data_IF_192797177108
#
_entry.id   IF_192797177108
#
_cell.length_a   1.000
_cell.length_b   1.000
_cell.length_c   1.000
_cell.angle_alpha   90.00
_cell.angle_beta   90.00
_cell.angle_gamma   90.00
#
_symmetry.space_group_name_H-M   'P 1'
#
loop_
_entity.id
_entity.type
_entity.pdbx_description
1 polymer ?
#
# COMPACT_ATOMS: atom_id res chain seq x y z
N UNK A 1 -24.67 7.70 -17.94
CA UNK A 1 -23.93 8.25 -17.32
C UNK A 1 -23.73 7.74 -16.29
N UNK A 2 -21.90 7.73 -16.30
CA UNK A 2 -21.55 7.30 -14.85
C UNK A 2 -21.70 7.91 -13.83
N UNK A 3 -22.01 6.81 -12.38
CA UNK A 3 -21.85 6.74 -11.07
C UNK A 3 -20.73 6.89 -10.37
N UNK A 4 -20.46 7.45 -9.43
CA UNK A 4 -19.36 7.52 -8.49
C UNK A 4 -18.66 6.03 -8.26
N UNK A 5 -19.66 4.61 -8.54
CA UNK A 5 -19.26 3.79 -8.20
C UNK A 5 -18.48 2.93 -9.28
N UNK A 6 -19.36 3.59 -10.64
CA UNK A 6 -18.03 3.03 -11.52
C UNK A 6 -16.79 3.50 -12.02
N UNK A 7 -17.01 4.86 -11.59
CA UNK A 7 -15.82 5.75 -11.88
C UNK A 7 -14.36 5.41 -10.77
N UNK A 8 -15.31 4.74 -9.68
CA UNK A 8 -14.62 4.21 -8.36
C UNK A 8 -13.49 2.87 -8.94
N UNK A 9 -14.76 1.86 -9.30
CA UNK A 9 -14.38 0.53 -9.20
C UNK A 9 -13.40 0.72 -10.45
N UNK A 10 -13.56 1.24 -11.47
CA UNK A 10 -13.01 0.92 -12.44
C UNK A 10 -11.02 1.72 -12.11
N UNK A 11 -10.90 2.77 -11.12
CA UNK A 11 -9.50 3.38 -10.63
C UNK A 11 -8.91 1.62 -9.41
N UNK A 12 -9.86 1.06 -9.46
CA UNK A 12 -9.44 0.28 -8.25
C UNK A 12 -9.28 -0.95 -8.63
N UNK A 13 -9.68 -1.54 -9.72
CA UNK A 13 -9.47 -2.28 -10.66
C UNK A 13 -8.00 -2.25 -11.01
N UNK A 14 -7.92 -0.93 -11.68
CA UNK A 14 -6.81 -0.19 -12.38
C UNK A 14 -5.28 -0.84 -11.30
N UNK A 15 -5.72 -0.07 -10.29
CA UNK A 15 -4.69 -0.42 -9.48
C UNK A 15 -4.35 -1.82 -8.68
N UNK A 16 -5.86 -2.55 -8.36
CA UNK A 16 -5.06 -4.14 -8.09
C UNK A 16 -4.81 -4.81 -9.60
N UNK A 17 -4.60 -4.57 -10.36
CA UNK A 17 -4.23 -4.48 -11.84
C UNK A 17 -2.37 -4.29 -11.74
N UNK A 18 -2.14 -3.38 -11.37
CA UNK A 18 -0.81 -2.83 -11.28
C UNK A 18 -0.56 -3.75 -10.22
N UNK A 19 -1.19 -3.30 -8.92
CA UNK A 19 -0.33 -4.51 -7.89
C UNK A 19 0.51 -6.05 -8.60
N UNK A 20 -1.15 -7.14 -8.93
CA UNK A 20 -0.55 -7.97 -9.58
C UNK A 20 0.32 -8.18 -10.84
N UNK A 21 0.41 -7.35 -11.64
CA UNK A 21 1.92 -7.21 -12.72
C UNK A 21 2.78 -6.90 -11.90
N UNK A 22 3.35 -6.52 -10.77
CA UNK A 22 4.54 -6.22 -10.29
C UNK A 22 4.75 -6.71 -9.40
N UNK A 23 3.50 -7.75 -8.11
CA UNK A 23 4.07 -8.77 -7.23
C UNK A 23 3.62 -9.81 -8.20
N UNK A 24 4.22 -10.15 -9.29
CA UNK A 24 4.05 -11.78 -10.17
C UNK A 24 4.48 -12.82 -9.69
N UNK A 25 4.73 -13.19 -8.22
CA UNK A 25 4.75 -14.54 -7.63
C UNK A 25 3.62 -15.37 -7.28
N UNK A 26 2.40 -14.85 -7.64
CA UNK A 26 1.29 -16.05 -7.72
C UNK A 26 0.57 -16.56 -9.28
N UNK A 27 1.76 -15.85 -10.15
CA UNK A 27 1.61 -16.16 -11.46
C UNK A 27 3.07 -17.35 -11.96
N UNK A 28 4.08 -16.84 -11.27
CA UNK A 28 5.01 -17.77 -11.53
C UNK A 28 4.83 -19.18 -10.38
N UNK A 29 4.14 -19.09 -8.99
CA UNK A 29 4.14 -20.27 -8.48
C UNK A 29 2.86 -20.83 -8.55
N UNK A 30 1.98 -20.42 -10.02
CA UNK A 30 0.73 -20.89 -10.66
C UNK A 30 -0.47 -20.82 -9.05
N UNK A 31 -0.42 -19.95 -8.25
CA UNK A 31 -1.28 -19.42 -7.50
C UNK A 31 -2.49 -18.94 -8.00
N UNK A 32 -3.52 -19.91 -7.39
CA UNK A 32 -5.19 -19.77 -7.98
C UNK A 32 -6.13 -18.81 -7.94
N UNK A 33 -5.64 -18.51 -6.79
CA UNK A 33 -6.44 -17.15 -5.80
C UNK A 33 -5.87 -15.74 -7.01
N UNK A 34 -4.38 -15.79 -6.89
CA UNK A 34 -3.80 -14.98 -7.79
C UNK A 34 -4.64 -14.94 -9.34
N UNK A 35 -4.83 -15.68 -10.21
CA UNK A 35 -5.63 -15.64 -11.09
C UNK A 35 -7.52 -15.40 -11.17
N UNK A 36 -7.84 -15.83 -10.07
CA UNK A 36 -8.84 -15.17 -10.02
C UNK A 36 -9.31 -13.93 -10.09
N UNK A 37 -8.49 -13.38 -8.83
CA UNK A 37 -8.12 -11.89 -8.41
C UNK A 37 -8.39 -11.29 -9.57
N UNK A 38 -7.32 -11.67 -10.43
CA UNK A 38 -6.66 -10.96 -12.04
C UNK A 38 -7.81 -10.83 -12.64
N UNK A 39 -8.85 -12.37 -12.94
CA UNK A 39 -9.53 -12.26 -13.88
C UNK A 39 -10.72 -11.25 -13.30
N UNK A 40 -10.95 -11.15 -12.50
CA UNK A 40 -12.20 -10.63 -11.60
C UNK A 40 -11.78 -8.50 -11.64
N UNK A 41 -10.79 -8.92 -11.65
CA UNK A 41 -9.83 -7.11 -11.89
C UNK A 41 -10.22 -6.85 -13.46
N UNK A 42 -9.86 -7.76 -14.40
CA UNK A 42 -9.83 -7.30 -15.68
C UNK A 42 -11.62 -7.13 -15.63
N UNK A 43 -11.95 -8.39 -15.62
CA UNK A 43 -13.47 -8.20 -15.65
C UNK A 43 -14.24 -6.59 -15.16
N UNK A 44 -13.81 -6.10 -14.22
CA UNK A 44 -14.29 -5.00 -13.69
C UNK A 44 -13.62 -4.01 -14.49
N UNK A 45 -12.29 -4.08 -14.54
CA UNK A 45 -11.98 -2.73 -15.60
C UNK A 45 -12.21 -2.53 -16.77
N UNK A 46 -12.65 -4.01 -17.36
CA UNK A 46 -13.61 -3.78 -18.80
C UNK A 46 -14.87 -3.10 -18.68
N UNK A 47 -15.52 -3.81 -17.37
CA UNK A 47 -17.22 -3.34 -17.45
C UNK A 47 -17.30 -2.62 -15.92
N UNK A 48 -16.87 -1.60 -15.59
CA UNK A 48 -17.19 -0.88 -14.59
C UNK A 48 -18.36 -0.53 -13.71
N UNK A 49 -18.56 -0.69 -12.49
CA UNK A 49 -19.62 -0.27 -11.91
C UNK A 49 -20.67 -1.62 -11.88
N UNK A 50 -20.54 -2.41 -11.98
CA UNK A 50 -21.03 -3.72 -12.28
C UNK A 50 -20.84 -4.61 -10.69
N UNK A 51 -21.89 -4.23 -9.80
CA UNK A 51 -21.74 -4.64 -8.68
C UNK A 51 -21.55 -6.07 -8.15
N UNK A 52 -21.96 -7.18 -9.32
CA UNK A 52 -21.61 -8.74 -8.93
C UNK A 52 -20.36 -8.80 -9.35
N UNK A 53 -19.36 -7.58 -9.88
CA UNK A 53 -18.23 -8.24 -10.67
C UNK A 53 -17.56 -7.31 -9.34
N UNK A 54 -17.43 -6.07 -9.36
CA UNK A 54 -16.76 -5.65 -8.08
C UNK A 54 -16.79 -6.01 -6.85
N UNK A 55 -17.70 -6.23 -6.10
CA UNK A 55 -18.02 -7.46 -4.86
C UNK A 55 -17.42 -8.83 -5.09
N UNK A 56 -17.68 -9.29 -5.91
CA UNK A 56 -16.65 -10.20 -6.21
C UNK A 56 -15.08 -10.39 -5.99
N UNK A 57 -14.45 -9.09 -7.09
CA UNK A 57 -13.26 -8.78 -7.23
C UNK A 57 -12.54 -8.25 -5.68
N UNK A 58 -13.31 -7.79 -5.28
CA UNK A 58 -12.83 -6.89 -3.55
C UNK A 58 -12.77 -8.42 -2.87
N UNK A 59 -13.44 -9.44 -2.81
CA UNK A 59 -13.76 -10.31 -1.79
C UNK A 59 -12.19 -11.29 -2.00
N UNK A 60 -11.55 -11.17 -3.80
CA UNK A 60 -10.55 -11.88 -4.05
C UNK A 60 -9.40 -11.96 -3.87
N UNK A 61 -9.40 -10.26 -3.67
CA UNK A 61 -8.51 -9.20 -3.20
C UNK A 61 -7.62 -9.23 -1.92
N UNK A 62 -8.82 -9.24 -0.78
CA UNK A 62 -8.90 -9.65 0.61
C UNK A 62 -8.65 -11.13 1.19
N UNK A 63 -9.07 -11.81 -0.11
CA UNK A 63 -8.59 -13.39 0.34
C UNK A 63 -7.66 -13.28 -0.57
N UNK A 64 -6.64 -13.09 -1.39
CA UNK A 64 -5.74 -13.22 -1.94
C UNK A 64 -4.83 -12.47 -0.59
N UNK A 65 -4.82 -11.43 -0.48
CA UNK A 65 -3.86 -10.68 0.43
C UNK A 65 -3.62 -11.33 1.53
N UNK A 66 -4.65 -11.41 2.25
CA UNK A 66 -5.14 -12.52 3.77
C UNK A 66 -4.34 -13.93 3.58
N UNK A 67 -4.04 -14.28 2.65
CA UNK A 67 -3.50 -15.65 2.13
C UNK A 67 -2.25 -15.10 2.53
N UNK A 68 -1.30 -14.15 2.10
CA UNK A 68 -0.07 -13.88 1.63
C UNK A 68 0.74 -12.99 3.28
N UNK A 69 -0.44 -13.05 3.65
CA UNK A 69 0.10 -12.53 5.42
C UNK A 69 0.91 -13.04 6.15
N UNK A 70 2.13 -12.61 6.60
CA UNK A 70 2.31 -10.74 6.94
C UNK A 70 2.83 -10.46 5.35
N UNK A 71 3.73 -11.30 5.00
CA UNK A 71 4.78 -11.12 3.83
C UNK A 71 3.99 -10.45 2.56
N UNK A 72 3.16 -8.82 2.70
CA UNK A 72 2.87 -7.99 2.17
C UNK A 72 3.58 -6.98 2.50
N UNK A 73 3.57 -6.19 1.50
CA UNK A 73 4.11 -4.90 1.32
C UNK A 73 3.04 -3.86 2.43
N UNK A 74 3.71 -2.76 3.15
CA UNK A 74 2.91 -1.54 3.90
C UNK A 74 1.46 -0.96 3.03
N UNK A 75 1.66 -0.79 1.67
CA UNK A 75 -0.16 0.37 1.46
C UNK A 75 -0.64 -1.45 1.14
N UNK A 76 -0.63 -2.54 0.76
CA UNK A 76 -1.43 -3.56 0.51
C UNK A 76 -1.87 -4.43 1.59
N UNK A 77 -1.23 -3.88 2.98
CA UNK A 77 -1.62 -4.34 4.01
C UNK A 77 -3.09 -3.04 4.63
N UNK A 78 -2.50 -2.26 4.11
CA UNK A 78 -3.39 -1.11 4.02
C UNK A 78 -4.81 -0.99 2.99
N UNK A 79 -4.63 -1.27 2.21
CA UNK A 79 -5.68 -2.03 1.05
C UNK A 79 -6.81 -3.18 1.61
N UNK A 80 -6.18 -3.79 2.19
CA UNK A 80 -6.48 -4.72 2.83
C UNK A 80 -7.77 -4.44 3.94
N UNK A 81 -7.47 -3.27 4.72
CA UNK A 81 -8.56 -2.51 5.57
C UNK A 81 -9.48 -2.03 4.60
N UNK A 82 -9.25 -0.97 3.48
CA UNK A 82 -9.95 0.00 2.62
C UNK A 82 -10.74 -1.21 1.89
N UNK A 83 -10.64 -2.08 1.52
CA UNK A 83 -11.61 -3.17 1.02
C UNK A 83 -11.80 -4.04 2.35
N UNK A 84 -11.89 -4.44 3.34
CA UNK A 84 -12.57 -4.42 4.19
C UNK A 84 -13.79 -3.63 4.36
N UNK A 85 -13.72 -2.29 4.51
CA UNK A 85 -14.61 -1.20 4.39
C UNK A 85 -15.57 -1.49 3.75
N UNK A 86 -15.20 -1.40 2.15
CA UNK A 86 -16.09 -1.61 1.13
C UNK A 86 -17.41 -3.32 1.57
N UNK A 87 -16.74 -4.05 1.86
CA UNK A 87 -17.08 -5.04 2.27
C UNK A 87 -18.28 -5.64 3.61
N UNK A 88 -17.44 -4.88 4.58
CA UNK A 88 -18.59 -4.83 5.74
C UNK A 88 -19.53 -3.90 4.97
N UNK A 89 -19.24 -2.52 4.28
CA UNK A 89 -20.16 -1.25 3.74
C UNK A 89 -21.25 -1.80 3.00
N UNK A 90 -21.06 -3.11 2.38
CA UNK A 90 -22.10 -3.48 1.50
C UNK A 90 -22.61 -4.84 2.23
N UNK A 91 -21.97 -5.66 2.91
CA UNK A 91 -22.86 -6.59 3.75
C UNK A 91 -23.88 -5.78 4.97
N UNK A 92 -23.82 -5.07 5.20
CA UNK A 92 -24.60 -4.12 6.23
C UNK A 92 -25.54 -3.33 5.34
N UNK A 93 -25.29 -3.13 4.03
CA UNK A 93 -26.54 -2.62 3.26
C UNK A 93 -27.28 -3.69 2.28
N UNK A 94 -26.49 -5.34 2.11
CA UNK A 94 -27.67 -6.32 1.54
C UNK A 94 -28.24 -6.45 2.62
N UNK A 95 -27.81 -6.78 3.68
CA UNK A 95 -29.07 -6.91 5.39
C UNK A 95 -30.09 -6.45 5.11
N UNK A 96 -30.02 -5.07 5.02
CA UNK A 96 -31.15 -4.44 4.99
C UNK A 96 -32.06 -4.37 3.54
N UNK A 97 -31.25 -4.89 2.04
CA UNK A 97 -32.02 -5.36 1.34
C UNK A 97 -32.85 -6.64 1.67
N UNK A 98 -32.27 -7.36 1.99
CA UNK A 98 -32.89 -8.79 2.59
C UNK A 98 -34.29 -8.93 3.48
N UNK A 99 -34.16 -7.66 3.45
CA UNK A 99 -35.60 -7.46 4.88
C UNK A 99 -36.61 -6.56 3.51
N UNK A 100 -36.26 -5.96 2.43
CA UNK A 100 -36.76 -5.23 1.57
C UNK A 100 -37.02 -5.91 -0.18
N UNK A 101 -37.88 -5.83 -0.73
CA UNK A 101 -38.05 -6.44 -2.04
C UNK A 101 -37.49 -5.76 -3.18
N UNK A 102 -37.10 -4.39 -2.59
CA UNK A 102 -36.27 -3.54 -3.89
C UNK A 102 -34.75 -4.19 -4.30
N UNK A 103 -35.31 -4.35 -5.66
CA UNK A 103 -34.36 -4.65 -6.65
C UNK A 103 -32.57 -3.77 -6.31
N UNK A 104 -31.30 -4.23 -6.67
CA UNK A 104 -30.36 -3.66 -7.11
C UNK A 104 -30.18 -2.42 -7.95
N UNK A 105 -30.39 -1.62 -7.51
CA UNK A 105 -30.03 -0.80 -8.85
C UNK A 105 -28.87 0.84 -8.68
N UNK A 106 -28.65 1.55 -9.62
CA UNK A 106 -27.31 2.89 -9.31
C UNK A 106 -27.59 2.77 -8.62
N UNK A 107 -29.03 3.45 -7.95
CA UNK A 107 -28.90 4.09 -7.09
C UNK A 107 -28.88 3.34 -5.36
N UNK A 108 -28.38 1.88 -5.41
CA UNK A 108 -27.76 0.96 -4.37
C UNK A 108 -26.41 1.10 -4.39
N UNK A 109 -25.87 1.27 -5.60
CA UNK A 109 -24.03 1.69 -5.80
C UNK A 109 -23.71 2.67 -5.47
N UNK A 110 -24.55 3.91 -5.42
CA UNK A 110 -24.13 5.31 -4.94
C UNK A 110 -24.30 5.09 -3.61
N UNK A 111 -25.59 4.65 -3.21
CA UNK A 111 -25.49 4.45 -1.36
C UNK A 111 -24.24 4.08 -0.83
N UNK A 112 -24.05 2.46 -1.43
CA UNK A 112 -22.77 2.06 -0.94
C UNK A 112 -21.52 2.74 -1.21
N UNK A 113 -21.13 3.38 -2.38
CA UNK A 113 -20.14 4.39 -1.96
C UNK A 113 -19.93 5.46 -1.55
N UNK A 114 -21.31 5.79 -0.93
CA UNK A 114 -21.26 7.01 0.05
C UNK A 114 -21.11 6.67 1.93
N UNK A 115 -21.60 5.25 1.34
CA UNK A 115 -20.94 4.67 3.07
C UNK A 115 -19.80 3.85 3.12
N UNK A 116 -19.08 3.87 2.54
CA UNK A 116 -17.38 3.61 2.44
C UNK A 116 -16.79 4.76 2.79
N UNK A 117 -17.04 5.78 1.62
CA UNK A 117 -15.91 6.17 1.41
C UNK A 117 -15.64 7.29 2.50
N UNK A 118 -16.45 7.90 3.44
CA UNK A 118 -15.72 8.66 4.35
C UNK A 118 -14.52 7.95 5.41
N UNK A 119 -14.74 6.56 5.49
CA UNK A 119 -13.80 6.06 6.32
C UNK A 119 -12.29 5.40 5.47
N UNK A 120 -12.56 5.30 4.06
CA UNK A 120 -11.70 4.74 3.29
C UNK A 120 -10.82 6.60 2.95
N UNK A 121 -11.57 7.61 2.94
CA UNK A 121 -10.91 9.07 2.81
C UNK A 121 -9.81 9.06 4.08
N UNK A 122 -10.45 8.82 5.45
CA UNK A 122 -9.78 9.03 6.27
C UNK A 122 -8.58 8.35 6.62
N UNK A 123 -8.89 7.09 6.29
CA UNK A 123 -7.69 6.19 6.04
C UNK A 123 -6.67 6.90 5.28
N UNK A 124 -6.96 7.26 4.48
CA UNK A 124 -6.03 7.66 3.18
C UNK A 124 -5.34 8.85 3.83
N UNK A 125 -5.88 9.61 4.52
CA UNK A 125 -5.49 11.09 4.92
C UNK A 125 -4.57 11.00 6.18
N UNK A 126 -4.71 10.14 6.94
CA UNK A 126 -4.00 9.50 8.16
C UNK A 126 -3.14 8.70 8.08
N UNK A 127 -2.98 7.64 6.70
CA UNK A 127 -1.54 7.40 6.05
C UNK A 127 -0.63 8.49 5.75
N UNK A 128 -0.73 9.48 5.09
CA UNK A 128 0.24 10.39 4.82
C UNK A 128 0.41 11.20 6.48
N UNK A 129 -0.09 11.51 7.13
CA UNK A 129 0.21 11.31 8.83
C UNK A 129 1.03 10.20 8.99
N UNK A 130 0.71 9.48 9.02
CA UNK A 130 1.82 8.28 9.38
C UNK A 130 3.21 7.70 8.49
N UNK A 131 3.18 7.84 7.51
CA UNK A 131 4.11 8.16 6.67
C UNK A 131 4.99 9.15 7.32
N UNK A 132 4.77 10.59 7.13
CA UNK A 132 5.44 11.89 7.90
C UNK A 132 6.29 11.16 9.29
N UNK A 133 5.07 11.22 10.17
CA UNK A 133 5.62 11.10 11.88
C UNK A 133 6.80 9.83 11.45
N UNK A 134 6.75 8.87 10.61
CA UNK A 134 7.45 7.83 10.79
C UNK A 134 8.61 8.38 10.42
N UNK A 135 8.91 9.25 9.30
CA UNK A 135 10.25 10.09 8.86
C UNK A 135 10.88 11.07 9.68
N UNK A 136 10.41 11.58 10.71
CA UNK A 136 11.02 12.90 11.98
C UNK A 136 11.86 11.82 13.15
N UNK A 137 12.95 10.88 12.39
CA UNK A 137 13.82 10.40 13.23
C UNK A 137 14.91 10.99 12.66
N UNK A 138 16.53 10.38 13.35
CA UNK A 138 17.64 10.90 12.92
C UNK A 138 18.02 10.39 11.83
N UNK A 139 17.90 8.93 11.59
CA UNK A 139 18.35 8.48 10.30
C UNK A 139 17.88 8.44 9.05
N UNK A 140 16.55 9.52 9.09
CA UNK A 140 16.03 9.61 7.85
C UNK A 140 16.28 11.23 7.40
N UNK A 141 17.04 11.85 8.79
CA UNK A 141 17.50 13.19 9.21
C UNK A 141 19.23 13.37 7.64
N UNK A 142 19.44 12.28 8.16
CA UNK A 142 21.42 12.09 7.94
C UNK A 142 20.98 11.62 6.21
N UNK A 143 21.26 12.39 5.35
CA UNK A 143 21.30 12.32 4.29
C UNK A 143 21.92 11.24 3.35
N UNK A 144 23.31 10.56 4.34
CA UNK A 144 24.30 9.99 4.16
C UNK A 144 24.00 7.96 4.06
N UNK A 145 22.54 8.28 4.54
CA UNK A 145 22.01 6.57 4.86
C UNK A 145 20.13 6.55 4.42
N UNK A 146 20.41 7.95 4.40
CA UNK A 146 18.30 8.48 4.22
C UNK A 146 17.96 7.50 3.09
N UNK A 147 16.80 6.59 2.79
CA UNK A 147 15.97 5.87 2.51
C UNK A 147 15.32 6.84 1.05
N UNK A 148 15.79 7.84 1.08
CA UNK A 148 15.01 8.88 0.34
C UNK A 148 16.25 9.15 -0.58
N UNK A 149 17.29 9.54 0.12
CA UNK A 149 18.78 9.79 -0.92
C UNK A 149 19.26 8.59 -1.88
N UNK A 150 19.08 7.07 -1.41
CA UNK A 150 19.56 6.34 -2.01
C UNK A 150 18.44 5.98 -2.74
N UNK A 151 17.28 6.10 -2.95
CA UNK A 151 16.01 6.01 -3.77
C UNK A 151 16.14 7.15 -4.71
N UNK A 152 16.33 8.31 -4.84
CA UNK A 152 17.11 9.71 -5.85
C UNK A 152 18.10 8.91 -6.76
N UNK A 153 19.20 8.16 -5.96
CA UNK A 153 20.80 7.83 -6.49
C UNK A 153 20.09 6.74 -7.81
N UNK A 154 18.99 5.52 -7.04
CA UNK A 154 18.90 4.24 -7.57
C UNK A 154 18.35 5.05 -9.16
N UNK A 155 16.89 5.85 -8.82
CA UNK A 155 16.14 6.25 -10.05
C UNK A 155 17.07 7.32 -10.80
N UNK A 156 17.80 7.89 -10.35
CA UNK A 156 19.29 8.42 -11.60
C UNK A 156 19.71 7.62 -12.26
N UNK A 157 20.07 6.94 -11.37
CA UNK A 157 21.21 5.41 -12.06
C UNK A 157 20.26 5.03 -13.31
N UNK A 158 18.96 4.41 -12.86
CA UNK A 158 18.84 2.83 -13.42
C UNK A 158 17.49 3.74 -14.13
N UNK A 159 17.18 4.69 -14.50
CA UNK A 159 16.26 5.35 -15.14
C UNK A 159 16.02 6.58 -15.99
N UNK A 160 16.87 6.20 -17.21
CA UNK A 160 17.51 6.78 -18.44
C UNK A 160 16.46 8.13 -18.37
N UNK A 161 14.79 8.01 -18.35
CA UNK A 161 13.97 8.55 -19.16
C UNK A 161 14.06 10.47 -17.93
N UNK A 162 14.08 9.96 -16.61
CA UNK A 162 13.61 10.77 -15.42
C UNK A 162 15.37 10.97 -14.94
N UNK A 163 16.43 10.53 -15.06
CA UNK A 163 17.81 11.01 -14.60
C UNK A 163 18.29 12.33 -15.33
N UNK A 164 18.26 12.49 -16.55
CA UNK A 164 17.84 14.24 -16.64
C UNK A 164 17.36 15.10 -16.12
N UNK A 165 16.04 14.90 -15.93
CA UNK A 165 15.02 16.06 -14.96
C UNK A 165 15.34 16.09 -13.52
N UNK A 166 15.84 14.95 -12.89
CA UNK A 166 16.11 14.47 -11.57
C UNK A 166 17.44 15.21 -11.07
N UNK A 167 18.21 15.01 -12.06
CA UNK A 167 19.64 15.60 -12.31
C UNK A 167 19.64 17.25 -12.26
N UNK A 168 18.88 17.92 -12.59
CA UNK A 168 18.60 19.47 -12.23
C UNK A 168 18.71 20.04 -11.06
N UNK A 169 18.18 19.14 -10.06
CA UNK A 169 17.89 19.50 -9.01
C UNK A 169 18.96 18.60 -7.86
N UNK A 170 18.98 18.98 -7.14
CA UNK A 170 20.17 18.11 -5.75
C UNK A 170 19.41 17.00 -5.16
N UNK A 171 20.14 16.34 -4.11
CA UNK A 171 19.35 15.59 -3.35
C UNK A 171 18.77 15.99 -1.63
N UNK A 172 19.35 16.87 -1.18
CA UNK A 172 18.57 17.76 -0.69
C UNK A 172 17.36 19.06 -1.12
N UNK A 173 17.27 19.43 -2.30
CA UNK A 173 16.51 19.57 -2.90
C UNK A 173 15.11 18.97 -2.74
N UNK A 174 15.19 17.20 -3.21
CA UNK A 174 14.37 16.39 -3.09
C UNK A 174 14.23 16.27 -1.83
N UNK A 175 15.24 16.33 -0.84
CA UNK A 175 14.83 15.71 0.94
C UNK A 175 13.68 16.59 1.41
N UNK A 176 13.81 17.89 0.93
CA UNK A 176 12.59 19.16 1.46
C UNK A 176 11.36 18.65 0.77
N UNK A 177 11.85 18.83 -0.24
CA UNK A 177 10.41 18.84 -1.02
C UNK A 177 9.66 17.55 -1.03
N UNK A 178 10.35 16.33 -1.03
CA UNK A 178 9.73 15.46 0.10
C UNK A 178 8.39 15.57 1.74
N UNK A 179 9.90 15.77 2.09
CA UNK A 179 9.13 16.67 3.97
C UNK A 179 8.02 17.20 4.07
N UNK A 180 7.82 18.64 3.18
CA UNK A 180 7.66 19.40 3.04
C UNK A 180 6.24 18.89 2.44
N UNK A 181 6.08 18.26 1.22
CA UNK A 181 4.79 17.94 0.02
C UNK A 181 3.63 16.61 1.22
N UNK A 182 4.58 15.81 1.72
CA UNK A 182 3.97 14.81 3.21
C UNK A 182 3.77 15.11 4.41
N UNK A 183 4.29 16.49 4.76
CA UNK A 183 3.96 17.19 5.93
C UNK A 183 2.72 17.82 5.93
N UNK A 184 2.59 18.71 4.66
CA UNK A 184 1.28 19.64 3.96
C UNK A 184 0.53 18.62 3.56
N UNK A 185 0.62 17.36 2.87
CA UNK A 185 -0.53 16.63 2.33
C UNK A 185 -1.68 16.33 3.36
N UNK A 186 -1.33 15.45 4.87
CA UNK A 186 -2.19 15.40 5.80
C UNK A 186 -3.04 16.55 6.42
N UNK A 187 -2.68 17.61 6.65
CA UNK A 187 -3.34 18.72 7.23
C UNK A 187 -4.33 18.99 5.98
N UNK A 188 -3.71 19.45 4.40
CA UNK A 188 -4.38 19.86 3.71
C UNK A 188 -5.78 19.08 3.32
N UNK A 189 -5.45 17.35 3.64
CA UNK A 189 -6.54 16.44 3.23
C UNK A 189 -7.31 16.47 4.81
N UNK A 190 -6.83 16.55 5.61
CA UNK A 190 -8.08 16.50 7.08
C UNK A 190 -9.26 17.70 6.26
N UNK A 191 -8.55 18.60 6.31
CA UNK A 191 -9.64 19.88 6.00
C UNK A 191 -10.42 20.01 4.98
N UNK A 192 -11.48 20.12 4.81
CA UNK A 192 -12.42 19.99 3.94
C UNK A 192 -12.17 20.98 3.01
N UNK A 193 -11.98 22.33 3.41
CA UNK A 193 -11.27 23.49 2.44
C UNK A 193 -10.23 23.30 1.79
N UNK A 194 -9.39 22.26 2.38
CA UNK A 194 -8.00 22.39 1.72
C UNK A 194 -7.55 21.06 0.89
N UNK A 195 -8.76 20.35 0.97
CA UNK A 195 -8.43 18.66 0.38
C UNK A 195 -8.24 18.74 -1.40
N UNK A 196 -9.07 19.86 -1.83
CA UNK A 196 -8.48 19.89 -3.04
C UNK A 196 -7.12 20.25 -3.46
N UNK A 197 -6.80 21.29 -3.30
CA UNK A 197 -5.85 21.76 -3.12
C UNK A 197 -4.79 20.81 -2.96
N UNK A 198 -4.90 19.77 -1.89
CA UNK A 198 -3.80 18.97 -1.39
C UNK A 198 -3.40 18.18 -3.33
N UNK A 199 -4.58 18.43 -4.06
CA UNK A 199 -3.89 17.55 -5.21
C UNK A 199 -2.92 18.23 -6.00
N UNK A 200 -2.44 19.18 -5.80
CA UNK A 200 -1.61 20.53 -6.61
C UNK A 200 -0.34 19.85 -6.22
N UNK A 201 -0.11 18.87 -5.16
CA UNK A 201 1.31 18.17 -4.33
C UNK A 201 0.78 16.76 -4.72
N UNK A 202 0.32 16.40 -4.39
CA UNK A 202 0.13 15.16 -4.09
C UNK A 202 0.22 14.41 -5.42
N UNK A 203 -0.58 14.48 -6.46
CA UNK A 203 -0.98 13.96 -7.91
C UNK A 203 0.39 14.26 -8.75
N UNK A 204 1.26 15.18 -8.65
CA UNK A 204 3.02 15.02 -9.64
C UNK A 204 3.47 14.47 -8.40
N UNK A 205 3.18 14.25 -6.98
CA UNK A 205 4.27 13.78 -5.98
C UNK A 205 3.91 12.22 -6.89
N UNK A 206 2.51 11.15 -6.67
CA UNK A 206 2.75 10.46 -7.03
C UNK A 206 3.21 9.78 -8.22
N UNK A 207 3.16 10.64 -9.46
CA UNK A 207 3.31 10.39 -10.80
C UNK A 207 5.01 10.13 -10.75
N UNK A 208 5.88 11.38 -10.04
CA UNK A 208 7.32 11.43 -9.78
C UNK A 208 7.80 9.97 -9.10
N UNK A 209 7.05 9.43 -7.84
CA UNK A 209 7.29 8.18 -7.32
C UNK A 209 6.81 6.85 -7.92
N UNK A 210 6.02 7.35 -9.25
CA UNK A 210 5.49 5.57 -10.08
C UNK A 210 6.84 5.81 -10.89
N UNK A 211 7.24 7.08 -11.32
CA UNK A 211 8.21 7.24 -12.39
C UNK A 211 9.74 6.17 -12.05
N UNK A 212 9.98 6.81 -10.46
CA UNK A 212 10.99 6.17 -9.81
C UNK A 212 11.02 4.68 -8.99
N UNK A 213 9.90 3.82 -9.65
CA UNK A 213 9.59 2.74 -9.60
C UNK A 213 8.69 2.05 -8.53
N UNK A 214 7.72 3.20 -7.95
CA UNK A 214 6.58 2.91 -6.64
C UNK A 214 5.71 2.82 -7.23
N UNK A 215 5.34 1.67 -8.66
CA UNK A 215 4.07 1.94 -9.73
C UNK A 215 3.04 1.17 -8.61
N UNK A 216 3.31 0.13 -7.46
CA UNK A 216 1.84 -0.26 -6.69
C UNK A 216 1.73 1.04 -5.72
N UNK A 217 1.71 1.46 -5.52
CA UNK A 217 1.82 2.65 -4.14
C UNK A 217 1.06 3.83 -5.24
N UNK A 218 1.72 4.24 -6.04
CA UNK A 218 1.34 5.32 -6.15
C UNK A 218 -0.18 5.15 -7.28
N UNK A 219 -0.16 4.00 -7.49
CA UNK A 219 -1.73 3.29 -8.25
C UNK A 219 -2.65 3.71 -7.52
N UNK A 220 -2.41 2.86 -5.87
CA UNK A 220 -3.17 2.92 -5.06
C UNK A 220 -3.70 4.17 -4.12
N UNK A 221 -2.47 5.23 -4.60
CA UNK A 221 -2.64 6.76 -3.95
C UNK A 221 -3.86 7.45 -4.89
N UNK A 222 -3.45 7.17 -6.23
CA UNK A 222 -4.12 8.00 -7.27
C UNK A 222 -5.62 7.22 -7.11
N UNK A 223 -5.64 5.98 -6.86
CA UNK A 223 -7.11 5.21 -6.46
C UNK A 223 -8.02 6.20 -6.05
N UNK A 224 -7.15 6.34 -4.63
CA UNK A 224 -7.97 7.21 -3.18
C UNK A 224 -8.04 8.59 -3.56
N UNK A 225 -7.35 9.54 -4.47
CA UNK A 225 -7.66 10.30 -4.82
C UNK A 225 -8.71 10.78 -5.74
N UNK A 226 -9.08 9.86 -6.42
CA UNK A 226 -10.63 9.59 -7.50
C UNK A 226 -11.91 9.61 -6.11
N UNK A 227 -11.52 8.63 -4.94
CA UNK A 227 -12.07 8.97 -4.31
C UNK A 227 -12.44 10.19 -3.45
N UNK A 228 -11.79 11.33 -3.29
CA UNK A 228 -11.52 12.64 -2.66
C UNK A 228 -12.38 13.22 -3.27
N UNK A 229 -11.78 13.24 -4.37
CA UNK A 229 -12.34 14.39 -5.70
C UNK A 229 -13.67 13.75 -6.43
N UNK A 230 -14.47 13.00 -5.64
CA UNK A 230 -15.48 12.30 -6.42
C UNK A 230 -16.39 12.88 -6.69
N UNK A 231 -16.84 14.32 -6.28
CA UNK A 231 -17.93 15.06 -6.71
C UNK A 231 -17.58 15.75 -7.43
N UNK A 232 -16.60 16.22 -7.52
CA UNK A 232 -16.02 17.11 -8.35
C UNK A 232 -15.80 16.41 -9.81
N UNK A 233 -15.10 15.28 -9.87
CA UNK A 233 -14.57 14.41 -10.87
C UNK A 233 -16.01 13.93 -11.57
N UNK A 234 -17.08 13.77 -10.79
CA UNK A 234 -18.04 13.07 -11.24
C UNK A 234 -19.09 14.12 -12.66
N UNK A 235 -18.98 14.95 -12.43
CA UNK A 235 -19.14 15.94 -13.16
C UNK A 235 -18.51 16.22 -14.15
N UNK A 236 -17.34 16.12 -14.77
CA UNK A 236 -16.58 16.15 -15.67
C UNK A 236 -16.38 14.58 -16.35
N UNK A 237 -16.85 13.64 -15.77
CA UNK A 237 -16.65 12.28 -16.17
C UNK A 237 -18.05 12.25 -16.89
N UNK A 238 -18.78 12.72 -16.40
CA UNK A 238 -20.46 12.86 -17.28
C UNK A 238 -20.44 13.53 -18.46
N UNK A 239 -19.98 15.02 -18.34
CA UNK A 239 -19.64 15.87 -19.56
C UNK A 239 -18.76 14.86 -20.63
N UNK A 240 -17.86 14.64 -20.11
CA UNK A 240 -16.45 13.76 -21.62
C UNK A 240 -17.32 12.58 -21.97
N UNK A 241 -17.84 12.17 -21.02
CA UNK A 241 -18.86 10.56 -21.76
C UNK A 241 -19.67 10.91 -22.89
N UNK A 242 -20.82 12.36 -22.23
CA UNK A 242 -21.55 12.40 -22.97
C UNK A 242 -20.88 12.89 -24.31
N UNK A 243 -20.17 13.97 -24.55
CA UNK A 243 -19.20 14.18 -25.74
C UNK A 243 -18.47 12.85 -26.13
N UNK A 244 -18.25 12.21 -25.87
CA UNK A 244 -17.37 10.87 -26.20
C UNK A 244 -18.74 9.98 -26.89
N UNK A 245 -19.91 9.92 -26.26
CA UNK A 245 -21.16 9.37 -26.69
C UNK A 245 -21.93 9.87 -28.18
N UNK A 246 -22.05 11.11 -28.20
CA UNK A 246 -22.43 12.48 -28.95
C UNK A 246 -21.46 12.00 -30.57
N UNK A 247 -19.94 11.99 -30.22
CA UNK A 247 -19.17 11.79 -31.13
C UNK A 247 -19.15 9.97 -31.87
N UNK A 248 -19.51 9.37 -30.63
CA UNK A 248 -19.99 7.70 -31.20
C UNK A 248 -20.70 7.60 -31.89
N UNK A 249 -22.10 8.04 -31.92
CA UNK A 249 -23.46 8.26 -32.74
C UNK A 249 -23.52 8.61 -33.42
N UNK A 250 -22.43 9.40 -34.19
CA UNK A 250 -21.78 10.15 -35.64
C UNK A 250 -20.75 9.34 -36.25
N UNK A 251 -20.16 8.43 -35.70
CA UNK A 251 -18.79 7.68 -36.14
C UNK A 251 -19.16 6.27 -36.06
N UNK A 252 -19.58 5.41 -35.12
CA UNK A 252 -20.40 4.30 -35.18
C UNK A 252 -21.15 4.06 -34.33
N UNK A 253 -22.73 4.37 -35.01
CA UNK A 253 -23.54 4.45 -34.14
C UNK A 253 -24.66 3.14 -33.90
N UNK A 254 -23.82 1.66 -34.46
CA UNK A 254 -24.10 0.40 -34.07
C UNK A 254 -23.45 0.24 -32.98
N UNK A 255 -22.46 -0.14 -32.39
CA UNK A 255 -21.52 -0.25 -31.44
C UNK A 255 -22.18 0.10 -29.92
N UNK A 256 -22.73 -0.08 -29.10
CA UNK A 256 -22.53 0.76 -27.91
C UNK A 256 -21.67 1.13 -27.54
N UNK A 257 -21.80 2.10 -26.94
CA UNK A 257 -20.41 3.20 -25.95
C UNK A 257 -20.13 2.04 -24.80
N UNK A 258 -20.97 1.24 -24.16
CA UNK A 258 -20.02 0.06 -23.15
C UNK A 258 -19.38 -0.75 -23.97
N UNK A 259 -19.72 -1.32 -25.28
CA UNK A 259 -18.68 -2.12 -25.52
C UNK A 259 -18.10 -1.72 -26.02
N UNK A 260 -17.59 -0.35 -26.97
CA UNK A 260 -16.69 0.45 -27.38
C UNK A 260 -15.75 0.49 -26.24
N UNK A 261 -16.19 1.25 -25.34
CA UNK A 261 -15.45 1.36 -23.74
C UNK A 261 -14.49 -0.37 -23.59
N UNK A 262 -15.26 -1.24 -23.10
CA UNK A 262 -14.61 -2.09 -23.25
C UNK A 262 -14.13 -3.21 -24.04
N UNK A 263 -14.38 -2.43 -25.53
CA UNK A 263 -12.75 -3.11 -26.27
C UNK A 263 -11.63 -1.71 -25.96
N UNK A 264 -11.49 -0.95 -26.08
CA UNK A 264 -10.61 -0.07 -25.64
C UNK A 264 -10.24 -0.44 -24.10
N UNK A 265 -10.57 -1.05 -23.16
CA UNK A 265 -9.52 -0.87 -22.20
C UNK A 265 -9.14 -2.76 -22.18
N UNK A 266 -9.73 -3.33 -22.96
CA UNK A 266 -9.23 -4.64 -23.70
C UNK A 266 -8.18 -4.56 -24.40
N UNK A 267 -8.08 -3.65 -25.33
CA UNK A 267 -6.84 -3.15 -26.22
C UNK A 267 -5.65 -2.51 -25.24
N UNK A 268 -5.89 -2.11 -24.67
CA UNK A 268 -5.26 -1.51 -23.42
C UNK A 268 -4.42 -2.49 -22.66
N UNK A 269 -5.07 -2.93 -22.12
CA UNK A 269 -4.30 -4.52 -21.34
C UNK A 269 -3.54 -5.27 -22.02
N UNK A 270 -3.96 -5.45 -23.51
CA UNK A 270 -3.30 -6.46 -24.50
C UNK A 270 -2.43 -5.64 -24.55
N UNK A 271 -2.24 -4.28 -24.82
CA UNK A 271 -0.75 -3.77 -25.16
C UNK A 271 -0.11 -4.10 -24.32
N UNK A 272 0.07 -4.11 -23.08
CA UNK A 272 0.52 -5.04 -21.97
C UNK A 272 1.58 -5.92 -22.29
N UNK A 273 1.35 -6.94 -22.90
CA UNK A 273 1.81 -8.30 -23.64
C UNK A 273 3.01 -7.39 -24.43
N UNK A 274 2.59 -6.69 -25.01
CA UNK A 274 3.64 -6.16 -26.19
C UNK A 274 4.61 -4.82 -25.92
N UNK A 275 3.77 -3.63 -24.78
CA UNK A 275 4.66 -2.93 -24.32
C UNK A 275 5.67 -3.29 -22.88
N UNK A 276 6.24 -2.05 -22.27
CA UNK A 276 6.67 -2.58 -20.71
C UNK A 276 4.96 -2.35 -20.06
N UNK A 277 4.68 -3.08 -18.97
CA UNK A 277 3.52 -2.66 -18.29
C UNK A 277 3.78 -1.04 -17.75
N UNK A 278 5.32 -0.53 -17.33
CA UNK A 278 5.76 0.57 -16.61
C UNK A 278 4.81 1.46 -17.56
N UNK A 279 4.88 1.28 -18.80
CA UNK A 279 4.47 2.61 -20.01
C UNK A 279 3.28 3.02 -20.15
N UNK A 280 2.09 1.92 -19.74
CA UNK A 280 0.58 1.52 -19.79
C UNK A 280 -0.01 1.88 -18.73
N UNK A 281 0.55 2.06 -17.87
CA UNK A 281 0.29 2.70 -16.28
C UNK A 281 1.11 3.59 -16.28
N UNK A 282 1.69 4.41 -17.07
CA UNK A 282 2.22 5.91 -16.84
C UNK A 282 1.25 6.52 -18.05
N UNK A 283 0.73 5.86 -18.88
CA UNK A 283 -0.06 6.22 -19.62
C UNK A 283 -1.55 6.42 -19.14
N UNK A 284 -2.28 5.34 -18.02
CA UNK A 284 -3.32 5.27 -17.68
C UNK A 284 -3.18 6.18 -16.54
N UNK A 285 -2.31 6.15 -15.93
CA UNK A 285 -2.00 7.13 -14.80
C UNK A 285 -2.17 9.01 -15.11
N UNK A 286 -1.54 9.00 -16.30
CA UNK A 286 -1.63 10.51 -16.63
C UNK A 286 -2.99 10.98 -17.41
N UNK A 287 -3.69 9.76 -17.91
CA UNK A 287 -4.88 10.45 -18.55
C UNK A 287 -6.07 10.71 -17.49
N UNK A 288 -5.50 9.38 -16.29
CA UNK A 288 -6.60 9.76 -14.89
C UNK A 288 -6.08 11.03 -14.21
N UNK A 289 -4.57 11.05 -14.11
CA UNK A 289 -4.08 12.58 -13.27
C UNK A 289 -4.43 13.50 -14.08
N UNK A 290 -4.59 13.59 -15.25
CA UNK A 290 -5.17 15.11 -16.06
C UNK A 290 -6.26 15.06 -15.71
N UNK A 291 -7.24 14.15 -16.26
CA UNK A 291 -8.99 14.37 -15.25
C UNK A 291 -8.84 14.88 -14.02
N UNK A 292 -8.63 14.07 -13.53
CA UNK A 292 -8.34 14.62 -11.99
C UNK A 292 -8.50 16.14 -11.73
N UNK A 293 -6.89 16.55 -12.10
CA UNK A 293 -6.68 18.04 -12.12
C UNK A 293 -7.09 19.11 -12.92
N UNK A 294 -8.15 18.48 -13.91
CA UNK A 294 -8.90 19.22 -14.79
C UNK A 294 -10.37 19.36 -14.02
N UNK A 295 -10.57 18.67 -12.81
CA UNK A 295 -12.06 18.94 -12.07
C UNK A 295 -11.69 19.41 -10.91
N UNK A 296 -10.44 19.54 -10.06
CA UNK A 296 -10.05 20.18 -9.47
C UNK A 296 -9.76 21.50 -9.78
N UNK A 297 -9.31 22.04 -11.25
CA UNK A 297 -9.00 23.11 -11.56
C UNK A 297 -10.44 23.98 -11.44
N UNK A 298 -11.48 23.44 -12.05
CA UNK A 298 -12.69 23.42 -12.88
C UNK A 298 -13.44 23.87 -11.36
N UNK A 299 -13.60 23.45 -10.17
CA UNK A 299 -13.86 23.31 -8.94
C UNK A 299 -13.35 24.84 -8.45
N UNK A 300 -12.21 24.93 -8.63
CA UNK A 300 -11.27 26.47 -7.87
C UNK A 300 -11.74 26.72 -8.50
N UNK A 301 -11.64 26.88 -9.76
CA UNK A 301 -12.46 28.35 -10.93
C UNK A 301 -13.62 28.70 -10.63
N UNK A 302 -14.62 27.99 -10.29
CA UNK A 302 -16.31 28.36 -10.14
C UNK A 302 -16.57 28.91 -8.68
N UNK A 303 -16.00 28.04 -7.74
CA UNK A 303 -15.84 28.43 -6.04
C UNK A 303 -14.87 29.00 -5.38
N UNK A 304 -13.66 28.54 -5.74
CA UNK A 304 -12.61 28.95 -4.90
C UNK A 304 -11.75 28.53 -4.34
N UNK A 305 -9.88 28.36 -4.33
CA UNK A 305 -9.23 27.66 -3.83
C UNK A 305 -9.60 26.60 -2.63
N UNK A 306 -10.75 27.23 -1.88
CA UNK A 306 -10.82 26.68 -0.35
C UNK A 306 -12.53 26.94 0.06
N UNK A 307 -13.34 27.22 -0.91
CA UNK A 307 -14.78 26.57 -0.96
C UNK A 307 -14.72 25.42 0.29
N UNK A 308 -13.81 24.38 -0.29
CA UNK A 308 -14.28 22.82 0.33
C UNK A 308 -15.65 22.04 -0.83
N UNK A 309 -15.98 22.65 -1.69
CA UNK A 309 -17.05 21.94 -2.84
C UNK A 309 -16.10 21.30 -3.48
N UNK A 310 -17.24 20.17 -4.49
CA UNK A 310 -16.16 19.02 -5.18
C UNK A 310 -15.47 17.94 -3.85
N UNK A 311 -15.77 18.02 -2.99
CA UNK A 311 -14.41 17.54 -2.32
C UNK A 311 -15.61 16.30 -1.08
N UNK A 312 -15.21 15.08 -1.56
CA UNK A 312 -16.00 13.81 -0.66
C UNK A 312 -15.81 14.25 1.39
N UNK A 313 -17.01 13.91 1.81
CA UNK A 313 -16.77 14.37 3.11
C UNK A 313 -16.27 13.05 4.12
N UNK A 314 -15.24 13.00 4.53
CA UNK A 314 -14.73 12.40 5.37
C UNK A 314 -15.33 12.10 6.66
N UNK A 315 -14.44 12.74 7.59
CA UNK A 315 -14.92 13.13 9.17
C UNK A 315 -16.46 13.44 9.39
N UNK A 316 -16.95 11.70 8.78
CA UNK A 316 -18.55 12.12 9.17
C UNK A 316 -18.96 10.78 10.43
N UNK A 317 -20.09 11.44 11.37
CA UNK A 317 -20.65 9.78 12.44
C UNK A 317 -21.20 9.03 11.07
N UNK A 318 -21.77 9.24 10.16
CA UNK A 318 -22.64 8.18 9.50
C UNK A 318 -22.34 6.69 9.36
N UNK A 319 -20.80 6.77 8.93
CA UNK A 319 -20.52 5.44 8.91
C UNK A 319 -20.74 4.50 9.91
N UNK A 320 -20.93 4.75 11.05
CA UNK A 320 -20.93 3.90 12.44
C UNK A 320 -19.92 2.98 12.52
N UNK A 321 -19.92 1.51 12.53
CA UNK A 321 -18.83 0.50 12.82
C UNK A 321 -17.87 0.54 11.93
N UNK A 322 -18.39 1.30 10.84
CA UNK A 322 -17.00 1.11 9.81
C UNK A 322 -16.12 1.82 10.25
N UNK A 323 -16.01 2.50 11.00
CA UNK A 323 -14.92 3.39 11.85
C UNK A 323 -13.75 2.46 12.64
N UNK A 324 -14.37 1.38 12.71
CA UNK A 324 -13.09 -0.27 13.34
C UNK A 324 -12.27 -0.17 12.07
N UNK A 325 -12.26 -0.15 11.28
CA UNK A 325 -11.39 -0.41 10.01
C UNK A 325 -10.37 0.97 10.12
N UNK A 326 -10.46 2.22 9.96
CA UNK A 326 -9.72 2.85 10.79
C UNK A 326 -8.99 3.20 11.95
N UNK A 327 -9.46 2.29 13.18
CA UNK A 327 -8.86 2.28 14.28
C UNK A 327 -7.88 1.07 14.15
N UNK A 328 -7.91 0.12 13.31
CA UNK A 328 -7.20 -0.68 12.82
C UNK A 328 -6.40 -0.27 12.27
N UNK A 329 -6.32 0.57 11.36
CA UNK A 329 -5.45 1.51 10.46
C UNK A 329 -4.51 1.91 11.71
N UNK A 330 -4.92 2.83 12.62
CA UNK A 330 -4.40 3.72 13.48
C UNK A 330 -3.29 2.45 14.45
N UNK A 331 -4.20 1.34 14.64
CA UNK A 331 -3.15 0.57 15.72
C UNK A 331 -2.02 -0.30 14.62
N UNK A 332 -2.17 -0.20 13.94
CA UNK A 332 -1.72 -0.70 12.68
C UNK A 332 -0.04 -0.07 12.50
N UNK A 333 -0.43 1.31 12.42
CA UNK A 333 1.05 2.10 12.20
C UNK A 333 1.08 2.35 13.75
N UNK A 334 0.74 2.46 14.80
CA UNK A 334 1.03 2.75 15.96
C UNK A 334 1.95 1.19 16.13
N UNK A 335 2.32 -0.04 15.54
CA UNK A 335 2.57 -1.07 16.28
C UNK A 335 4.23 -0.84 16.23
N UNK A 336 4.94 -0.39 15.58
CA UNK A 336 6.27 0.19 15.77
C UNK A 336 6.43 0.50 17.29
N UNK A 337 6.04 1.32 17.53
CA UNK A 337 5.92 2.31 18.84
C UNK A 337 5.65 1.70 20.22
N UNK A 338 4.37 0.69 19.98
CA UNK A 338 4.03 -0.15 20.89
C UNK A 338 5.09 -1.26 21.44
N UNK A 339 6.01 -1.96 20.39
CA UNK A 339 6.34 -3.05 20.14
C UNK A 339 5.80 -4.06 20.08
N UNK A 340 4.93 -4.03 19.36
CA UNK A 340 4.48 -5.12 18.37
C UNK A 340 4.84 -5.12 17.12
N UNK A 341 5.11 -4.92 16.35
CA UNK A 341 5.65 -5.15 14.71
C UNK A 341 6.15 -4.18 14.30
N UNK A 342 7.04 -4.67 13.27
CA UNK A 342 8.04 -3.42 12.99
C UNK A 342 8.02 -3.75 10.77
N UNK A 343 7.04 -4.18 10.44
CA UNK A 343 7.03 -4.50 8.92
C UNK A 343 5.46 -5.03 9.26
N UNK A 344 5.08 -4.16 7.50
CA UNK A 344 3.23 -4.20 7.19
C UNK A 344 2.90 -3.29 7.47
N UNK A 345 3.21 -2.05 8.20
CA UNK A 345 2.68 -1.18 8.80
C UNK A 345 3.02 0.18 8.04
N UNK A 346 2.30 0.93 8.62
CA UNK A 346 2.85 2.99 7.53
C UNK A 346 3.95 3.31 7.50
N UNK A 347 5.17 2.86 8.17
CA UNK A 347 6.61 3.28 8.22
C UNK A 347 7.05 2.94 7.07
N UNK A 348 7.00 3.33 5.79
CA UNK A 348 7.50 3.28 4.79
C UNK A 348 9.08 4.10 4.32
N UNK A 349 9.71 3.34 4.16
CA UNK A 349 11.43 4.34 3.69
C UNK A 349 11.55 4.94 4.70
N UNK A 350 11.64 5.21 5.57
CA UNK A 350 11.60 5.79 6.47
C UNK A 350 12.77 6.11 7.91
N UNK A 351 13.73 4.88 7.45
CA UNK A 351 15.10 4.81 8.49
C UNK A 351 14.48 4.51 10.19
N UNK A 352 13.41 5.02 10.24
CA UNK A 352 12.87 4.42 11.58
C UNK A 352 13.27 2.91 12.24
N UNK A 353 13.90 3.21 13.45
CA UNK A 353 14.08 2.28 14.36
C UNK A 353 13.56 2.40 15.76
N UNK A 354 12.76 1.18 16.13
CA UNK A 354 12.72 0.91 17.73
C UNK A 354 12.69 -0.32 18.18
N UNK A 355 13.62 -0.94 17.89
CA UNK A 355 14.44 -2.43 18.00
C UNK A 355 15.32 -2.16 18.88
N UNK A 356 15.59 -3.03 19.75
CA UNK A 356 16.45 -3.34 20.27
C UNK A 356 16.81 -2.24 21.92
N UNK A 357 15.52 -1.90 21.97
CA UNK A 357 15.58 -1.06 23.35
C UNK A 357 16.26 0.07 22.25
N UNK A 358 16.61 0.57 21.47
CA UNK A 358 16.62 2.03 20.97
C UNK A 358 15.44 2.38 19.97
N UNK A 359 15.47 3.76 19.85
CA UNK A 359 14.88 4.95 19.17
C UNK A 359 15.01 5.64 18.96
N UNK A 360 15.00 6.28 17.65
CA UNK A 360 15.90 6.91 16.75
C UNK A 360 14.84 7.96 16.40
N UNK A 361 13.33 8.10 16.79
CA UNK A 361 12.51 8.66 16.54
C UNK A 361 12.68 10.71 17.66
N UNK A 362 12.56 11.49 16.69
CA UNK A 362 13.14 12.52 17.25
C UNK A 362 12.12 13.33 18.53
N UNK A 363 11.03 12.68 18.62
CA UNK A 363 9.95 13.23 19.24
C UNK A 363 8.97 12.21 19.84
N UNK A 364 8.77 11.19 19.48
CA UNK A 364 7.76 10.29 19.73
C UNK A 364 8.60 8.80 20.26
N UNK A 365 8.36 8.55 21.90
CA UNK A 365 8.77 7.87 22.51
C UNK A 365 7.91 6.05 22.48
N UNK A 366 8.89 5.60 22.08
CA UNK A 366 8.65 3.80 22.25
C UNK A 366 7.87 3.65 23.30
N UNK A 367 6.73 2.77 23.67
CA UNK A 367 6.09 2.87 24.75
C UNK A 367 5.68 1.15 24.60
N UNK A 368 7.04 -0.08 25.37
CA UNK A 368 6.44 -0.98 25.06
C UNK A 368 5.59 -1.70 25.72
N UNK A 369 4.70 -1.90 24.98
CA UNK A 369 3.37 -2.56 25.78
C UNK A 369 3.64 -4.19 25.24
N UNK A 370 4.59 -4.62 24.10
CA UNK A 370 4.86 -5.45 23.97
C UNK A 370 6.56 -5.44 23.96
N UNK A 371 7.03 -7.08 23.91
CA UNK A 371 8.50 -7.06 24.25
C UNK A 371 8.88 -7.97 22.70
N UNK A 372 7.93 -7.94 21.69
CA UNK A 372 8.74 -8.98 20.60
C UNK A 372 10.11 -8.31 19.83
N UNK A 373 9.94 -7.06 20.03
CA UNK A 373 11.31 -6.20 19.50
C UNK A 373 12.16 -5.81 19.81
N UNK A 374 12.32 -5.95 21.21
CA UNK A 374 13.65 -6.03 22.05
C UNK A 374 14.39 -7.55 22.27
N UNK A 375 13.19 -8.76 21.95
CA UNK A 375 14.07 -10.27 22.15
C UNK A 375 14.57 -10.31 21.19
N UNK A 376 16.08 -9.59 21.35
CA UNK A 376 17.24 -9.91 19.63
C UNK A 376 17.96 -11.51 19.47
N UNK A 377 18.47 -11.99 18.67
CA UNK A 377 19.06 -12.85 18.52
C UNK A 377 20.19 -12.93 17.49
N UNK A 378 21.53 -13.18 17.85
CA UNK A 378 22.58 -13.19 16.90
C UNK A 378 22.85 -14.65 16.29
N UNK A 379 22.63 -14.94 15.52
CA UNK A 379 23.14 -16.26 14.65
C UNK A 379 24.53 -16.07 14.58
N UNK A 380 25.49 -17.22 15.27
CA UNK A 380 26.80 -17.86 15.49
C UNK A 380 27.17 -19.06 14.11
N UNK A 381 26.32 -19.85 14.47
CA UNK A 381 26.95 -20.78 13.38
C UNK A 381 25.33 -21.75 13.25
N UNK A 382 25.68 -22.22 12.23
CA UNK A 382 24.68 -23.56 11.54
C UNK A 382 25.11 -24.38 10.65
N UNK A 383 24.45 -25.80 10.70
CA UNK A 383 24.43 -26.67 9.91
C UNK A 383 23.61 -26.80 8.36
N UNK A 384 22.87 -25.22 8.79
CA UNK A 384 21.40 -25.22 7.47
C UNK A 384 22.11 -23.92 7.03
N UNK A 385 22.16 -24.04 5.52
CA UNK A 385 22.55 -22.38 5.28
C UNK A 385 21.21 -21.50 4.97
N UNK A 386 20.19 -21.84 5.03
CA UNK A 386 19.01 -21.23 5.41
C UNK A 386 19.12 -20.48 6.29
N UNK A 387 19.89 -20.92 7.62
CA UNK A 387 19.88 -19.98 8.95
C UNK A 387 20.75 -19.14 8.72
N UNK A 388 22.21 -19.77 8.30
CA UNK A 388 23.02 -18.83 8.32
C UNK A 388 22.62 -17.41 7.32
N UNK A 389 21.95 -17.67 6.30
CA UNK A 389 21.34 -16.74 5.33
C UNK A 389 20.74 -15.39 6.21
N UNK A 390 20.47 -15.64 7.65
CA UNK A 390 19.95 -14.70 8.79
C UNK A 390 21.05 -13.90 8.91
N UNK A 391 22.49 -14.07 8.80
CA UNK A 391 23.05 -13.40 9.79
C UNK A 391 23.30 -12.04 9.48
N UNK A 392 23.12 -12.40 7.64
CA UNK A 392 23.27 -10.66 6.97
C UNK A 392 22.13 -10.36 6.56
N UNK A 393 22.02 -8.84 6.00
CA UNK A 393 20.96 -8.56 5.15
C UNK A 393 21.22 -7.46 4.13
N UNK A 394 20.87 -7.41 3.03
CA UNK A 394 20.95 -6.31 2.14
C UNK A 394 20.59 -4.57 1.84
N UNK A 395 20.74 -3.51 2.35
CA UNK A 395 20.25 -2.19 2.26
C UNK A 395 19.71 -2.54 1.29
N UNK A 396 18.35 -1.94 0.80
CA UNK A 396 17.42 -1.55 0.05
C UNK A 396 18.03 -0.69 -0.60
N UNK A 397 18.46 0.61 -0.28
CA UNK A 397 19.02 1.43 -1.15
C UNK A 397 20.64 2.32 -0.87
N UNK A 398 21.24 2.66 -1.69
CA UNK A 398 22.12 3.51 -1.33
C UNK A 398 23.22 2.49 -1.10
N UNK A 399 23.37 0.73 -1.01
CA UNK A 399 24.74 0.69 -0.80
C UNK A 399 24.19 -1.08 -1.75
N UNK A 400 24.12 -0.97 -2.89
CA UNK A 400 23.62 -2.08 -3.46
C UNK A 400 25.22 -2.97 -3.74
N UNK A 401 24.66 -4.28 -3.31
CA UNK A 401 25.97 -5.28 -2.93
C UNK A 401 26.59 -5.66 -2.24
N UNK A 402 26.17 -4.78 -0.84
CA UNK A 402 26.31 -4.97 0.56
C UNK A 402 25.84 -5.78 1.19
N UNK A 403 26.21 -6.18 2.23
CA UNK A 403 25.60 -7.16 3.08
C UNK A 403 25.77 -6.57 4.51
N UNK A 404 25.55 -6.43 5.11
CA UNK A 404 25.50 -5.99 6.46
C UNK A 404 25.07 -6.72 7.53
N UNK A 405 26.12 -7.51 8.39
CA UNK A 405 25.41 -8.02 9.97
C UNK A 405 24.42 -7.59 10.56
N UNK A 406 23.43 -8.66 10.97
CA UNK A 406 21.95 -8.56 11.37
C UNK A 406 21.69 -9.08 12.92
N UNK A 407 21.04 -8.44 13.56
CA UNK A 407 20.05 -8.84 14.39
C UNK A 407 19.12 -9.35 14.36
N UNK A 408 18.22 -10.68 14.76
CA UNK A 408 16.96 -11.15 14.23
C UNK A 408 15.85 -11.27 15.56
N UNK A 409 14.93 -10.50 15.32
CA UNK A 409 13.86 -10.70 16.48
C UNK A 409 13.74 -12.34 16.52
N UNK A 410 13.80 -12.57 17.91
CA UNK A 410 13.01 -14.26 18.30
C UNK A 410 12.36 -15.04 17.86
N UNK A 411 11.27 -14.28 17.42
CA UNK A 411 9.82 -14.70 17.11
C UNK A 411 10.15 -14.60 15.66
N UNK A 412 10.98 -13.98 14.45
CA UNK A 412 11.00 -14.36 13.33
C UNK A 412 12.19 -15.83 13.25
N UNK A 413 13.65 -15.64 14.25
CA UNK A 413 14.29 -16.73 14.20
C UNK A 413 13.48 -18.15 14.45
N UNK A 414 12.18 -18.29 15.65
CA UNK A 414 11.40 -19.28 15.69
C UNK A 414 10.30 -19.41 14.39
N UNK A 415 10.16 -18.63 13.84
CA UNK A 415 9.21 -18.45 12.32
C UNK A 415 9.90 -19.36 11.18
N UNK A 416 11.45 -19.06 10.87
CA UNK A 416 12.66 -19.51 10.25
C UNK A 416 12.68 -21.04 10.42
N UNK A 417 13.26 -21.23 11.58
CA UNK A 417 13.62 -22.44 12.09
C UNK A 417 12.47 -23.84 12.24
N UNK A 418 10.99 -23.01 12.37
CA UNK A 418 9.94 -23.89 12.53
C UNK A 418 9.76 -24.07 11.17
N UNK A 419 9.68 -23.87 10.18
CA UNK A 419 9.61 -23.58 8.89
C UNK A 419 10.19 -24.58 8.08
N UNK A 420 11.32 -24.74 8.42
CA UNK A 420 13.04 -25.47 7.85
C UNK A 420 12.29 -26.84 7.40
N UNK A 421 11.64 -27.84 6.53
CA UNK A 421 11.73 -29.18 5.82
C UNK A 421 13.35 -29.41 5.90
N UNK A 422 13.79 -30.70 6.78
CA UNK A 422 14.93 -30.90 7.14
C UNK A 422 15.11 -31.88 7.85
N UNK A 423 16.06 -32.62 7.71
CA UNK A 423 16.39 -33.72 8.81
C UNK A 423 16.17 -33.35 10.43
N UNK A 424 16.02 -34.11 11.15
CA UNK A 424 16.49 -34.09 12.72
C UNK A 424 17.65 -33.89 13.37
N UNK A 425 18.39 -33.32 12.75
CA UNK A 425 19.68 -33.18 12.66
C UNK A 425 20.30 -31.85 12.51
N UNK A 426 19.40 -30.65 12.86
CA UNK A 426 19.70 -29.21 12.78
C UNK A 426 20.41 -28.75 14.26
N UNK A 427 21.67 -28.03 13.70
CA UNK A 427 22.10 -27.90 15.04
C UNK A 427 22.48 -26.41 14.87
N UNK A 428 22.15 -25.29 15.74
CA UNK A 428 22.28 -23.98 15.47
C UNK A 428 23.07 -23.14 17.26
N UNK A 429 23.95 -22.75 16.77
CA UNK A 429 24.65 -21.49 17.69
C UNK A 429 24.45 -20.16 17.81
N UNK A 430 23.48 -19.69 18.45
CA UNK A 430 23.23 -18.51 18.64
C UNK A 430 23.29 -17.62 20.01
N UNK A 431 23.36 -16.21 19.96
CA UNK A 431 23.41 -15.46 20.88
C UNK A 431 22.36 -14.91 21.50
N UNK A 432 21.65 -15.05 22.54
CA UNK A 432 20.19 -14.76 22.62
C UNK A 432 20.44 -13.94 24.26
N UNK A 433 20.26 -13.00 24.74
CA UNK A 433 20.76 -12.20 26.09
C UNK A 433 21.60 -12.16 26.66
N UNK A 434 22.56 -12.15 25.31
CA UNK A 434 24.14 -11.97 25.53
C UNK A 434 25.06 -13.27 25.72
N UNK A 435 23.73 -14.86 26.45
CA UNK A 435 24.18 -15.77 26.68
C UNK A 435 24.60 -16.56 25.36
N UNK A 436 25.86 -16.88 24.47
CA UNK A 436 25.86 -18.27 23.73
C UNK A 436 25.25 -19.25 24.16
N UNK A 437 24.14 -19.82 23.46
CA UNK A 437 23.02 -20.65 23.10
C UNK A 437 23.55 -22.02 22.54
N UNK A 438 23.32 -23.15 22.31
CA UNK A 438 23.03 -24.47 21.08
C UNK A 438 22.06 -24.65 21.26
N UNK A 439 21.22 -25.36 19.91
CA UNK A 439 20.15 -25.70 19.82
C UNK A 439 19.76 -26.92 18.87
N UNK A 440 19.76 -28.27 19.12
CA UNK A 440 19.26 -29.50 18.23
C UNK A 440 18.03 -29.59 18.55
N UNK A 441 17.84 -29.97 17.13
CA UNK A 441 16.50 -30.36 16.75
C UNK A 441 16.40 -31.63 17.44
N UNK A 442 15.13 -31.68 18.38
CA UNK A 442 14.81 -32.93 19.17
C UNK A 442 15.31 -33.33 20.09
N UNK A 443 16.13 -32.56 20.89
CA UNK A 443 16.98 -32.89 21.97
C UNK A 443 15.96 -32.10 23.48
N UNK A 444 16.23 -32.85 23.95
CA UNK A 444 15.45 -32.51 25.25
C UNK A 444 16.18 -31.60 26.55
N UNK A 445 17.44 -31.26 25.94
CA UNK A 445 18.24 -30.76 26.90
C UNK A 445 18.65 -28.89 26.25
N UNK A 446 17.19 -28.90 25.22
CA UNK A 446 17.51 -27.39 24.98
C UNK A 446 17.49 -26.43 25.59
N UNK A 447 17.41 -25.41 26.02
CA UNK A 447 17.26 -24.16 26.52
C UNK A 447 16.44 -23.21 26.13
N UNK A 448 15.99 -23.29 24.56
CA UNK A 448 15.02 -22.74 24.04
C UNK A 448 14.05 -23.84 23.35
N UNK A 449 13.81 -24.66 24.10
CA UNK A 449 12.40 -25.69 23.72
C UNK A 449 11.43 -25.12 22.84
N UNK A 450 11.10 -23.70 22.75
CA UNK A 450 9.87 -23.35 21.54
C UNK A 450 10.78 -22.88 20.63
N UNK A 451 12.30 -22.99 20.32
CA UNK A 451 12.23 -21.97 18.83
C UNK A 451 12.13 -23.26 17.38
N UNK A 452 12.08 -24.32 17.56
CA UNK A 452 11.43 -25.28 16.58
C UNK A 452 9.50 -25.40 16.50
N UNK A 453 9.10 -24.53 17.85
CA UNK A 453 7.50 -24.47 17.64
C UNK A 453 6.96 -23.24 16.98
N UNK A 454 6.36 -23.26 15.58
CA UNK A 454 5.68 -22.25 15.11
C UNK A 454 4.77 -21.47 15.59
N UNK A 455 5.08 -20.02 15.70
CA UNK A 455 4.31 -18.82 16.33
C UNK A 455 2.48 -19.58 16.35
N UNK A 456 1.94 -19.09 16.83
CA UNK A 456 0.36 -19.19 16.83
C UNK A 456 -0.01 -18.03 15.58
N UNK A 457 -0.99 -18.96 14.66
CA UNK A 457 -1.34 -18.90 13.38
C UNK A 457 -1.88 -17.43 13.29
N UNK A 458 -2.71 -16.98 14.17
CA UNK A 458 -3.10 -15.34 14.15
C UNK A 458 -1.98 -14.31 14.48
N UNK A 459 -1.11 -14.65 15.57
CA UNK A 459 0.43 -14.22 15.81
C UNK A 459 1.12 -14.18 14.34
N UNK A 460 1.83 -15.42 13.66
CA UNK A 460 2.32 -15.25 12.54
C UNK A 460 1.66 -14.41 11.46
N UNK A 461 0.44 -14.72 11.60
CA UNK A 461 -0.57 -13.22 10.35
C UNK A 461 -0.48 -11.88 10.57
N UNK A 462 -0.64 -11.52 12.08
CA UNK A 462 -0.47 -10.43 12.15
C UNK A 462 0.98 -9.67 12.61
N UNK A 463 1.57 -10.23 13.19
CA UNK A 463 3.16 -9.82 13.72
C UNK A 463 4.18 -10.21 12.37
N UNK A 464 5.02 -9.07 11.88
CA UNK A 464 6.06 -9.59 11.20
C UNK A 464 7.20 -8.55 11.32
N UNK A 465 8.22 -9.29 11.98
CA UNK A 465 9.25 -8.25 12.29
C UNK A 465 10.60 -8.39 11.01
N UNK A 466 11.54 -7.34 10.97
CA UNK A 466 12.78 -6.80 9.92
C UNK A 466 13.92 -7.18 11.09
N UNK A 467 14.70 -8.03 10.42
CA UNK A 467 15.90 -7.98 10.55
C UNK A 467 16.77 -6.06 11.59
N UNK A 468 17.20 -6.26 12.03
CA UNK A 468 17.78 -4.64 12.80
C UNK A 468 19.46 -4.98 12.47
N UNK A 469 19.81 -3.69 11.74
CA UNK A 469 21.21 -3.98 11.67
C UNK A 469 22.42 -3.85 13.01
N UNK A 470 23.58 -3.95 13.12
CA UNK A 470 24.47 -4.39 14.21
C UNK A 470 25.10 -2.57 13.80
N UNK A 471 24.92 -2.56 14.89
CA UNK A 471 25.49 -0.74 14.94
C UNK A 471 24.63 -0.43 15.10
N UNK A 472 24.98 1.39 15.33
CA UNK A 472 24.06 2.75 15.43
C UNK A 472 23.12 2.86 14.07
N UNK A 473 24.10 2.84 12.65
CA UNK A 473 23.08 3.30 11.90
C UNK A 473 22.03 2.49 11.26
N UNK A 474 20.78 3.48 11.03
CA UNK A 474 20.19 2.12 10.58
C UNK A 474 19.75 2.42 9.07
N UNK A 475 19.68 1.62 8.21
CA UNK A 475 19.77 1.49 6.49
C UNK A 475 18.43 1.62 6.14
N UNK A 476 18.01 1.41 5.04
CA UNK A 476 16.86 1.55 4.43
C UNK A 476 16.25 -0.29 4.14
N UNK A 477 15.25 -0.94 4.86
CA UNK A 477 15.01 -1.72 4.29
C UNK A 477 13.44 -2.14 3.94
N UNK A 478 12.80 -0.95 3.15
CA UNK A 478 12.09 -0.96 2.13
C UNK A 478 12.03 -0.36 1.37
#
# INVERSE_FOLDING_TARGET
MPDSLTIFSYAWAAQSLVQLVFFKDWASQGNILGYIFAALSIAVFVFPGRLFLFVPMVIASVTYFVSQWPFVVNHVFVDTFVSLTMLVAFGLMALRYMTSPSQFSRQTAEAWFVKFAPVCGAIFAFMYFSIIISKLNAGFFDLDVSCLSGMIEEAQANRPLISGPLSLFSVEFFFWFFIVAEAALPVMLAFRRTRLAAFYFGVPFHILLGLMGHWPFSSFMISLYVLVAMPALKGVAQELVARLEEMRQRVVPAIPGTLLFAAANGLLLASVVVLKPSWIWLLWTSALSAVLMVAVMREHFHHGLFSGTGATPMWTTRPGILWVFFVLAIANSASPYIGFKTESNVAMYSNMRTEGGVNNHLFMPKVALFDFQDDLVEIVDSNSPDILDLKTHPARYGFVGEEFEVYIPYFEFRRAVSSLEGPNDLQITYRRNGELREFRRGADDNVDADLDVRPPVVLAKLAYFRPVFKGEVSYCLH
#
